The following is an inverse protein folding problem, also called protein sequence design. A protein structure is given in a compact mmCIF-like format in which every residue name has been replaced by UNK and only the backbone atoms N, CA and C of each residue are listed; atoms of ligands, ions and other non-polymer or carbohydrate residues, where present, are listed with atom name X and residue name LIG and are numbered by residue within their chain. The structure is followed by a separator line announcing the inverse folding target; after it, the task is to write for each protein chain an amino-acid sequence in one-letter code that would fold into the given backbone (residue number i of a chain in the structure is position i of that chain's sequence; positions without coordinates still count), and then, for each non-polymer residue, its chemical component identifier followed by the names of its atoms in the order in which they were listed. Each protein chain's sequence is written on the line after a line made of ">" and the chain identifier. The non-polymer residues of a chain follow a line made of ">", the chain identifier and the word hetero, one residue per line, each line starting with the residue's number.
data_IF_272799837770
#
_entry.id   IF_272799837770
#
_cell.length_a   1.000
_cell.length_b   1.000
_cell.length_c   1.000
_cell.angle_alpha   90.00
_cell.angle_beta   90.00
_cell.angle_gamma   90.00
#
_symmetry.space_group_name_H-M   'P 1'
#
loop_
_entity.id
_entity.type
_entity.pdbx_description
1 polymer ?
#
# COMPACT_ATOMS: atom_id res chain seq x y z
N UNK A 1 -23.30 -7.18 3.60
CA UNK A 1 -21.96 -6.59 4.00
C UNK A 1 -21.02 -6.04 3.05
N UNK A 2 -21.37 -6.47 1.42
CA UNK A 2 -20.54 -5.48 0.42
C UNK A 2 -21.26 -3.75 0.62
N UNK A 3 -22.46 -4.05 1.02
CA UNK A 3 -23.24 -2.49 0.75
C UNK A 3 -22.44 -1.52 1.62
N UNK A 4 -22.72 -1.59 2.91
CA UNK A 4 -21.49 -1.06 3.98
C UNK A 4 -20.51 -0.74 3.76
N UNK A 5 -19.44 -1.66 3.08
CA UNK A 5 -18.40 -0.87 3.02
C UNK A 5 -18.27 -0.17 1.54
N UNK A 6 -18.86 -0.11 0.97
CA UNK A 6 -19.02 0.91 -0.22
C UNK A 6 -18.97 2.15 0.41
N UNK A 7 -20.46 1.87 1.38
CA UNK A 7 -20.74 3.55 2.04
C UNK A 7 -19.79 3.99 2.90
N UNK A 8 -19.39 2.85 3.64
CA UNK A 8 -17.79 3.38 4.44
C UNK A 8 -16.61 4.00 3.47
N UNK A 9 -16.40 3.62 2.34
CA UNK A 9 -15.16 3.61 1.15
C UNK A 9 -15.91 5.02 1.01
N UNK A 10 -16.95 5.36 0.66
CA UNK A 10 -17.50 6.56 -0.04
C UNK A 10 -17.40 7.58 0.95
N UNK A 11 -17.45 7.47 2.61
CA UNK A 11 -16.91 8.41 3.63
C UNK A 11 -15.81 8.64 3.76
N UNK A 12 -14.86 7.81 3.69
CA UNK A 12 -13.57 7.65 3.79
C UNK A 12 -12.83 8.30 2.57
N UNK A 13 -12.87 8.40 1.14
CA UNK A 13 -12.29 8.81 0.21
C UNK A 13 -12.98 10.00 -0.27
N UNK A 14 -13.13 11.08 0.17
CA UNK A 14 -13.46 12.93 0.33
C UNK A 14 -12.22 13.63 -0.53
N UNK A 15 -11.17 13.09 -0.38
CA UNK A 15 -10.56 14.33 -0.58
C UNK A 15 -9.21 14.05 -2.09
N UNK A 16 -8.20 15.32 -2.35
CA UNK A 16 -7.39 14.71 -3.58
C UNK A 16 -6.63 13.67 -3.61
N UNK A 17 -6.82 12.97 -4.97
CA UNK A 17 -6.18 11.89 -5.40
C UNK A 17 -4.54 11.64 -5.16
N UNK A 18 -3.90 10.71 -4.67
CA UNK A 18 -2.79 10.15 -4.33
C UNK A 18 -2.06 9.48 -5.48
N UNK A 19 -1.57 10.21 -6.07
CA UNK A 19 -0.85 9.85 -7.46
C UNK A 19 0.65 9.29 -6.46
N UNK A 20 1.27 7.89 -7.27
CA UNK A 20 2.18 6.77 -6.83
C UNK A 20 2.51 6.30 -8.15
N UNK A 21 3.75 6.46 -8.41
CA UNK A 21 4.74 5.30 -9.51
C UNK A 21 5.26 4.24 -8.40
N UNK A 22 5.05 3.11 -8.84
CA UNK A 22 5.63 1.73 -8.41
C UNK A 22 6.37 0.80 -9.48
N UNK A 23 7.21 0.06 -8.81
CA UNK A 23 7.71 -0.81 -9.48
C UNK A 23 7.64 -2.33 -9.10
N UNK A 24 7.22 -3.01 -10.46
CA UNK A 24 6.81 -4.50 -10.37
C UNK A 24 8.29 -4.88 -9.66
N UNK A 25 8.82 -4.96 -9.88
CA UNK A 25 10.25 -5.33 -9.25
C UNK A 25 10.88 -4.98 -7.88
N UNK A 26 10.53 -3.78 -7.30
CA UNK A 26 11.04 -3.44 -6.20
C UNK A 26 9.33 -2.99 -5.43
N UNK A 27 8.39 -3.58 -5.35
CA UNK A 27 7.22 -2.97 -4.46
C UNK A 27 7.27 -2.15 -3.54
N UNK A 28 8.35 -2.86 -2.44
CA UNK A 28 8.08 -2.71 -1.17
C UNK A 28 9.12 -1.58 -0.97
N UNK A 29 10.44 -1.14 -1.53
CA UNK A 29 10.98 0.30 -1.90
C UNK A 29 10.11 1.44 -2.42
N UNK A 30 9.57 1.28 -3.57
CA UNK A 30 8.79 2.58 -4.32
C UNK A 30 8.08 2.50 -3.53
N UNK A 31 7.02 1.87 -3.12
CA UNK A 31 6.03 2.05 -2.17
C UNK A 31 6.15 3.34 -0.60
N UNK A 32 7.15 2.04 -0.38
CA UNK A 32 7.16 2.81 1.27
C UNK A 32 8.01 4.63 0.82
N UNK A 33 8.18 4.55 0.33
CA UNK A 33 9.12 6.11 -0.27
C UNK A 33 8.09 7.15 -0.10
N UNK A 34 6.43 6.90 -0.81
CA UNK A 34 5.96 7.45 -0.75
C UNK A 34 4.79 7.50 0.74
N UNK A 35 4.57 6.10 1.09
CA UNK A 35 3.90 6.19 2.21
C UNK A 35 4.95 6.39 3.71
N UNK A 36 5.87 6.58 3.61
CA UNK A 36 6.40 7.38 4.94
C UNK A 36 6.62 8.86 4.86
N UNK A 37 6.11 9.53 3.75
CA UNK A 37 5.82 11.08 3.90
C UNK A 37 4.29 11.16 3.86
N UNK A 38 4.17 12.51 4.97
CA UNK A 38 2.84 12.96 6.08
C UNK A 38 2.19 13.38 5.12
N UNK A 39 2.63 13.92 4.02
CA UNK A 39 1.89 14.87 3.01
C UNK A 39 1.01 13.95 2.39
N UNK A 40 1.72 13.01 1.84
CA UNK A 40 1.20 11.71 0.75
C UNK A 40 -0.11 11.25 1.84
N UNK A 41 0.08 10.72 3.02
CA UNK A 41 -1.09 10.24 4.17
C UNK A 41 -2.03 11.02 4.48
N UNK A 42 -1.70 12.55 4.15
CA UNK A 42 -3.12 13.18 4.53
C UNK A 42 -3.62 13.46 3.38
N UNK A 43 -3.86 13.26 2.59
CA UNK A 43 -4.49 13.45 1.30
C UNK A 43 -5.50 11.44 1.48
N UNK A 44 -6.63 11.99 1.68
CA UNK A 44 -7.92 10.99 1.74
C UNK A 44 -8.33 10.30 0.21
N UNK A 45 -8.23 11.04 -0.82
CA UNK A 45 -8.61 10.61 -2.06
C UNK A 45 -8.15 9.35 -2.49
N UNK A 46 -8.76 9.05 -3.89
CA UNK A 46 -8.34 7.80 -4.62
C UNK A 46 -6.95 7.53 -4.74
N UNK A 47 -6.58 6.38 -4.46
CA UNK A 47 -4.80 6.41 -4.98
C UNK A 47 -4.64 6.18 -6.18
N UNK A 48 -4.37 6.87 -6.85
CA UNK A 48 -3.72 6.61 -8.97
C UNK A 48 -2.20 5.66 -8.93
N UNK A 49 -2.26 4.76 -9.84
CA UNK A 49 -1.17 3.80 -9.75
C UNK A 49 -0.51 4.28 -11.14
N UNK A 50 0.71 4.85 -11.42
CA UNK A 50 1.54 4.43 -12.62
C UNK A 50 2.30 3.28 -11.96
N UNK A 51 2.50 2.14 -13.02
CA UNK A 51 3.94 1.06 -13.15
C UNK A 51 4.57 1.79 -13.85
N UNK A 52 5.98 1.93 -13.48
CA UNK A 52 7.32 2.02 -13.82
C UNK A 52 8.40 1.32 -13.76
N UNK A 53 9.39 1.12 -15.08
CA UNK A 53 10.74 0.33 -13.99
C UNK A 53 11.81 1.51 -14.30
N UNK A 54 13.06 0.93 -14.42
CA UNK A 54 14.04 1.93 -14.45
C UNK A 54 14.10 3.26 -15.61
N UNK A 55 13.29 2.85 -16.40
CA UNK A 55 14.03 2.56 -18.25
C UNK A 55 12.67 3.60 -18.71
N UNK A 56 11.70 2.91 -18.60
CA UNK A 56 10.05 3.71 -19.08
C UNK A 56 8.85 3.53 -18.09
N UNK A 57 8.18 4.29 -18.22
CA UNK A 57 6.59 3.73 -17.83
C UNK A 57 6.20 2.99 -18.59
N UNK A 58 4.99 2.24 -17.61
CA UNK A 58 4.49 1.00 -18.01
C UNK A 58 2.65 2.06 -19.24
N UNK A 59 2.62 1.39 -20.04
CA UNK A 59 1.52 1.94 -20.92
C UNK A 59 -0.17 1.35 -20.29
N UNK A 60 -0.34 1.90 -19.46
CA UNK A 60 -1.46 1.53 -18.54
C UNK A 60 -1.96 2.97 -17.78
N UNK A 61 -3.32 3.35 -17.85
CA UNK A 61 -3.57 4.25 -17.36
C UNK A 61 -5.18 3.53 -16.00
N UNK A 62 -4.66 4.02 -14.69
CA UNK A 62 -5.20 3.45 -13.76
C UNK A 62 -6.48 3.93 -13.45
N UNK A 63 -7.41 2.97 -14.36
CA UNK A 63 -9.18 2.87 -13.93
C UNK A 63 -9.57 1.86 -12.79
N UNK A 64 -8.53 1.68 -11.79
CA UNK A 64 -9.23 1.06 -11.10
C UNK A 64 -8.14 -0.72 -10.99
N UNK A 65 -7.47 -1.28 -12.30
CA UNK A 65 -6.60 -2.52 -12.78
C UNK A 65 -5.24 -2.45 -11.86
N UNK A 66 -4.45 -1.37 -11.96
CA UNK A 66 -3.10 -1.23 -11.95
C UNK A 66 -3.25 -0.52 -10.26
N UNK A 67 -3.80 0.38 -9.79
CA UNK A 67 -4.51 0.48 -8.29
C UNK A 67 -4.59 -1.40 -7.53
N UNK A 68 -5.67 -1.82 -8.27
CA UNK A 68 -5.58 -3.46 -7.34
C UNK A 68 -4.68 -4.33 -7.75
N UNK A 69 -3.83 -4.88 -8.45
CA UNK A 69 -2.60 -5.31 -8.63
C UNK A 69 -1.72 -5.07 -7.78
N UNK A 70 -1.36 -3.23 -7.83
CA UNK A 70 -0.10 -3.08 -7.33
C UNK A 70 -0.64 -3.01 -5.59
N UNK A 71 -1.90 -2.83 -4.88
CA UNK A 71 -2.27 -3.04 -3.28
C UNK A 71 -1.82 -4.73 -3.17
N UNK A 72 -2.46 -5.96 -4.36
CA UNK A 72 -2.14 -7.06 -4.17
C UNK A 72 -0.20 -7.41 -4.03
N UNK A 73 0.19 -6.55 -4.37
CA UNK A 73 1.56 -6.96 -5.14
C UNK A 73 2.32 -6.66 -3.68
N UNK A 74 1.65 -5.79 -3.04
CA UNK A 74 2.24 -4.52 -1.88
C UNK A 74 1.66 -5.62 -0.92
N UNK A 75 0.72 -6.30 -0.48
CA UNK A 75 0.21 -7.14 1.09
C UNK A 75 1.17 -8.32 0.31
N UNK A 76 1.52 -8.84 -0.52
CA UNK A 76 2.87 -9.76 -0.63
C UNK A 76 4.56 -8.64 -0.25
N UNK A 77 4.57 -7.90 -0.77
CA UNK A 77 5.92 -7.12 -0.41
C UNK A 77 5.78 -7.32 1.05
N UNK A 78 4.79 -6.34 2.00
CA UNK A 78 4.77 -6.16 3.35
C UNK A 78 5.02 -7.62 4.01
N UNK A 79 4.13 -8.77 3.99
CA UNK A 79 5.25 -10.04 4.72
C UNK A 79 6.30 -10.71 4.30
N UNK A 80 6.79 -10.00 3.27
CA UNK A 80 8.06 -10.62 2.62
C UNK A 80 9.09 -9.58 3.20
N UNK A 81 9.12 -8.49 3.09
CA UNK A 81 10.14 -7.45 2.87
C UNK A 81 10.53 -6.59 3.90
N UNK A 82 8.68 -6.11 4.81
CA UNK A 82 9.27 -5.26 5.88
C UNK A 82 9.27 -5.48 7.22
N UNK A 83 10.09 -6.68 7.29
CA UNK A 83 10.46 -7.46 8.80
C UNK A 83 9.06 -6.98 9.89
N UNK A 84 8.42 -6.55 10.02
CA UNK A 84 7.01 -6.18 10.34
C UNK A 84 5.96 -7.35 10.73
N UNK A 85 6.14 -8.92 9.77
CA UNK A 85 5.17 -9.92 9.48
C UNK A 85 5.95 -10.71 10.07
N UNK A 86 5.69 -12.01 10.40
CA UNK A 86 6.12 -13.35 10.59
C UNK A 86 4.93 -14.06 10.15
N UNK A 87 6.01 -14.95 9.05
CA UNK A 87 4.77 -16.01 8.38
C UNK A 87 5.35 -17.30 9.19
N UNK A 88 3.81 -17.52 9.66
CA UNK A 88 3.63 -19.07 10.14
C UNK A 88 3.25 -19.84 9.35
N UNK A 89 2.75 -21.64 9.95
CA UNK A 89 2.05 -22.41 9.27
C UNK A 89 0.70 -22.04 9.25
N UNK A 90 -0.35 -21.30 9.62
CA UNK A 90 -1.65 -20.74 9.91
C UNK A 90 -1.60 -19.07 9.25
N UNK A 91 -0.40 -19.11 8.60
CA UNK A 91 -0.56 -17.47 7.64
C UNK A 91 0.83 -16.57 8.56
N UNK A 92 0.04 -15.34 8.43
CA UNK A 92 0.88 -14.54 8.61
C UNK A 92 0.75 -13.52 9.92
N UNK A 93 1.26 -13.71 11.07
CA UNK A 93 0.97 -12.88 12.04
C UNK A 93 1.86 -11.68 12.41
N UNK A 94 1.66 -10.51 13.28
CA UNK A 94 2.35 -9.72 13.80
C UNK A 94 3.22 -9.82 15.05
N UNK A 95 4.64 -10.27 14.64
CA UNK A 95 5.37 -10.01 15.61
C UNK A 95 6.24 -8.75 15.87
N UNK A 96 6.38 -8.22 17.05
CA UNK A 96 7.46 -7.57 17.35
C UNK A 96 9.12 -8.01 16.92
N UNK A 97 9.17 -7.00 15.88
CA UNK A 97 10.40 -7.19 15.47
C UNK A 97 11.13 -6.06 15.94
N UNK A 98 12.36 -6.07 16.39
CA UNK A 98 12.99 -4.61 17.35
C UNK A 98 13.93 -4.26 15.90
N UNK A 99 14.31 -4.50 15.41
CA UNK A 99 14.72 -3.74 14.20
C UNK A 99 13.89 -3.27 13.17
N UNK A 100 12.93 -3.96 12.55
CA UNK A 100 11.59 -3.23 12.54
C UNK A 100 11.06 -1.85 13.08
N UNK A 101 11.69 -2.19 14.65
CA UNK A 101 10.70 -1.25 15.32
C UNK A 101 12.24 0.49 15.10
N UNK A 102 13.08 -0.13 15.24
CA UNK A 102 14.22 1.07 15.29
C UNK A 102 14.51 1.24 14.04
N UNK A 103 14.46 0.33 12.84
CA UNK A 103 14.33 1.03 11.86
C UNK A 103 13.02 2.22 10.70
N UNK A 104 13.11 3.49 10.99
CA UNK A 104 12.42 4.06 10.01
C UNK A 104 10.82 3.86 9.86
N UNK A 105 10.15 3.91 11.46
CA UNK A 105 9.03 3.74 11.56
C UNK A 105 8.38 2.76 10.75
N UNK A 106 8.64 2.00 10.50
CA UNK A 106 7.95 0.89 9.91
C UNK A 106 6.62 0.32 10.23
N UNK A 107 6.60 0.25 11.19
CA UNK A 107 4.95 -0.22 11.76
C UNK A 107 4.31 0.82 11.89
N UNK A 108 4.22 2.47 11.51
CA UNK A 108 3.47 3.01 11.15
C UNK A 108 3.07 2.85 9.56
N UNK A 109 4.15 2.81 8.98
CA UNK A 109 4.12 2.87 7.51
C UNK A 109 3.38 1.65 6.98
N UNK A 110 3.52 0.43 7.41
CA UNK A 110 2.79 -0.49 7.54
C UNK A 110 1.30 -0.44 7.92
N UNK A 111 1.08 0.05 8.73
CA UNK A 111 -0.79 0.24 9.05
C UNK A 111 -0.97 1.16 8.34
N UNK A 112 -0.14 1.78 7.98
CA UNK A 112 -0.88 3.02 7.05
C UNK A 112 -1.26 2.32 5.41
N UNK A 113 -0.21 1.83 4.71
CA UNK A 113 -0.12 0.83 3.78
C UNK A 113 -1.54 -0.15 3.73
N UNK A 114 -1.68 -1.03 4.93
CA UNK A 114 -2.68 -1.81 5.30
C UNK A 114 -3.81 -1.20 5.30
N UNK A 115 -4.34 -0.14 5.72
CA UNK A 115 -5.46 1.07 5.79
C UNK A 115 -5.80 1.32 4.71
N UNK A 116 -4.76 1.46 3.63
CA UNK A 116 -5.02 1.76 1.85
C UNK A 116 -5.58 0.35 0.85
N UNK A 117 -5.18 -0.68 1.49
CA UNK A 117 -5.60 -2.55 1.06
C UNK A 117 -6.64 -2.38 1.57
N UNK A 118 -7.15 -2.22 2.32
CA UNK A 118 -8.25 -2.41 3.01
C UNK A 118 -9.97 -1.58 2.36
N UNK A 119 -9.23 -0.35 2.07
CA UNK A 119 -10.42 1.05 1.88
C UNK A 119 -10.44 0.69 0.28
N UNK A 120 -9.59 -0.08 -0.35
CA UNK A 120 -9.01 0.28 -1.84
C UNK A 120 -8.64 -0.64 -2.61
N UNK A 121 -8.32 -1.48 -1.96
CA UNK A 121 -7.73 -2.90 -2.93
C UNK A 121 -8.54 -4.20 -3.31
N UNK A 122 -9.97 -3.65 -3.15
CA UNK A 122 -11.14 -4.55 -4.01
C UNK A 122 -11.18 -5.74 -2.96
#
# INVERSE_FOLDING_TARGET
>A
MVDFLKDHVAKVLTGESRRIVISRLRIWDTAQAFFKRRSFMAKTGILKVTFANLLEEEDAIDQGGPRRESLHLLLGAICQDSCTLTNTSLGCVTRCNLRAQLENDYFRTVGQMLAVIIVQGG
#
